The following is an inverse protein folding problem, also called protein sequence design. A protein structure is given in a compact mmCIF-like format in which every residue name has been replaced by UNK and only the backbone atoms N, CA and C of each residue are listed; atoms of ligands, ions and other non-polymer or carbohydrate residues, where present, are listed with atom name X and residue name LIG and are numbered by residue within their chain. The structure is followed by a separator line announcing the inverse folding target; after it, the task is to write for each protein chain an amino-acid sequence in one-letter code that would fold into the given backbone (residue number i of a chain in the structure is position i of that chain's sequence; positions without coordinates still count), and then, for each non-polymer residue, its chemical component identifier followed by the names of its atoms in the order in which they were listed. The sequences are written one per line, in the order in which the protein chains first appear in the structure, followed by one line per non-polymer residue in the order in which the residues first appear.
data_IF_189057508629
#
_entry.id   IF_189057508629
#
_cell.length_a   1.000
_cell.length_b   1.000
_cell.length_c   1.000
_cell.angle_alpha   90.00
_cell.angle_beta   90.00
_cell.angle_gamma   90.00
#
_symmetry.space_group_name_H-M   'P 1'
#
loop_
_entity.id
_entity.type
_entity.pdbx_description
1 polymer ?
#
# COMPACT_ATOMS: atom_id res chain seq x y z
N UNK A 1 -22.34 -1.84 -3.10
CA UNK A 1 -20.93 -1.20 -3.50
C UNK A 1 -19.95 -2.22 -3.50
N UNK A 2 -18.83 -2.93 -4.52
CA UNK A 2 -17.68 -3.28 -4.13
C UNK A 2 -16.62 -2.89 -2.66
N UNK A 3 -16.60 -3.98 -1.98
CA UNK A 3 -15.84 -3.17 -1.01
C UNK A 3 -14.42 -2.74 -1.68
N UNK A 4 -13.80 -1.63 -1.95
CA UNK A 4 -12.50 -1.41 -2.31
C UNK A 4 -11.70 -1.38 -1.72
N UNK A 5 -10.42 -1.33 -2.10
CA UNK A 5 -8.86 -1.71 -1.39
C UNK A 5 -9.12 -1.04 -0.25
N UNK A 6 -9.56 0.57 -0.59
CA UNK A 6 -9.86 1.54 0.12
C UNK A 6 -10.58 1.48 1.62
N UNK A 7 -11.21 0.52 2.03
CA UNK A 7 -12.07 0.13 3.11
C UNK A 7 -11.14 -0.26 4.33
N UNK A 8 -9.60 -0.76 3.96
CA UNK A 8 -8.52 -0.76 4.77
C UNK A 8 -7.19 0.23 5.18
N UNK A 9 -7.18 1.06 4.09
CA UNK A 9 -6.22 1.83 4.36
C UNK A 9 -6.71 2.87 5.01
N UNK A 10 -5.77 3.19 6.39
CA UNK A 10 -5.67 4.22 7.33
C UNK A 10 -4.97 5.63 6.94
N UNK A 11 -3.71 5.55 6.04
CA UNK A 11 -3.08 6.57 5.50
C UNK A 11 -4.00 7.56 4.49
N UNK A 12 -2.66 8.44 4.00
CA UNK A 12 -3.18 9.13 2.32
C UNK A 12 -2.64 8.51 1.78
N UNK A 13 -3.01 8.08 0.36
CA UNK A 13 -2.80 7.48 -0.69
C UNK A 13 -2.10 8.10 -2.02
N UNK A 14 -1.04 7.76 -2.98
CA UNK A 14 -1.04 8.11 -4.27
C UNK A 14 -2.18 7.44 -4.87
N UNK A 15 -2.89 8.03 -6.06
CA UNK A 15 -3.56 7.30 -6.79
C UNK A 15 -3.08 6.37 -7.38
N UNK A 16 -1.67 6.46 -7.96
CA UNK A 16 -1.16 5.24 -8.90
C UNK A 16 -1.02 4.37 -7.75
N UNK A 17 -0.38 4.69 -6.58
CA UNK A 17 -0.44 3.55 -5.41
C UNK A 17 -1.36 2.53 -5.40
N UNK A 18 -2.76 3.22 -4.62
CA UNK A 18 -3.57 2.28 -4.70
C UNK A 18 -4.18 1.82 -5.99
N UNK A 19 -4.04 1.98 -7.36
CA UNK A 19 -4.01 1.29 -8.51
C UNK A 19 -3.53 0.32 -8.86
N UNK A 20 -2.08 0.29 -8.08
CA UNK A 20 -1.62 -1.03 -7.92
C UNK A 20 -2.13 -1.96 -7.06
N UNK A 21 -2.15 -1.66 -6.07
CA UNK A 21 -3.04 -2.50 -4.65
C UNK A 21 -4.23 -3.26 -5.52
N UNK A 22 -5.27 -2.06 -6.39
CA UNK A 22 -6.22 -3.05 -6.64
C UNK A 22 -6.27 -3.52 -7.70
N UNK A 23 -5.03 -3.93 -8.04
CA UNK A 23 -4.43 -5.03 -9.44
C UNK A 23 -4.77 -6.48 -8.43
N UNK A 24 -3.94 -6.32 -7.14
CA UNK A 24 -3.73 -7.25 -6.38
C UNK A 24 -5.07 -8.08 -6.23
N UNK A 25 -4.62 -9.45 -6.07
CA UNK A 25 -5.69 -10.24 -5.15
C UNK A 25 -6.27 -9.67 -3.74
N UNK A 26 -7.37 -9.51 -3.31
CA UNK A 26 -7.95 -8.98 -2.20
C UNK A 26 -7.07 -9.52 -0.86
N UNK A 27 -6.66 -10.54 -0.70
CA UNK A 27 -5.99 -10.73 0.28
C UNK A 27 -4.44 -9.97 0.32
N UNK A 28 -4.01 -9.96 -1.04
CA UNK A 28 -2.90 -9.51 -0.84
C UNK A 28 -2.85 -7.96 -1.00
N UNK A 29 -4.20 -7.61 -1.24
CA UNK A 29 -4.03 -6.14 -1.17
C UNK A 29 -4.25 -5.26 0.51
N UNK A 30 -4.77 -6.69 1.55
CA UNK A 30 -4.67 -6.27 3.02
C UNK A 30 -3.01 -5.92 3.17
N UNK A 31 -2.32 -7.51 2.80
CA UNK A 31 -0.59 -7.25 2.87
C UNK A 31 -0.01 -6.03 2.68
N UNK A 32 -0.65 -5.64 1.28
CA UNK A 32 0.49 -4.33 0.73
C UNK A 32 0.13 -3.55 1.68
N UNK A 33 -1.33 -2.94 2.02
CA UNK A 33 -1.99 -1.89 2.66
C UNK A 33 -1.30 -1.87 3.72
N UNK A 34 -1.25 -2.71 4.67
CA UNK A 34 -0.51 -2.56 6.17
C UNK A 34 0.37 -2.55 6.63
N UNK A 35 1.35 -3.29 5.09
CA UNK A 35 3.18 -3.52 4.83
C UNK A 35 3.42 -1.82 4.79
N UNK A 36 2.73 -1.11 3.56
CA UNK A 36 2.95 0.28 3.07
C UNK A 36 3.29 1.28 4.49
N UNK A 37 1.97 1.03 4.91
CA UNK A 37 1.51 2.16 6.07
C UNK A 37 2.40 2.02 7.05
N UNK A 38 2.79 0.54 7.44
CA UNK A 38 4.09 0.71 8.42
C UNK A 38 4.91 1.14 8.45
N UNK A 39 5.52 0.88 6.58
CA UNK A 39 6.67 1.78 5.94
C UNK A 39 6.92 2.96 6.02
N UNK A 40 5.64 3.97 5.78
CA UNK A 40 5.47 4.80 5.77
C UNK A 40 5.38 5.63 7.26
N UNK A 41 4.55 4.98 8.13
CA UNK A 41 4.87 5.45 9.53
C UNK A 41 6.23 5.42 9.80
N UNK A 42 6.90 4.13 9.60
CA UNK A 42 8.56 4.13 10.10
C UNK A 42 9.31 5.01 9.86
N UNK A 43 9.10 5.72 8.37
CA UNK A 43 9.55 6.61 7.61
C UNK A 43 9.49 8.01 8.34
N UNK A 44 8.15 8.35 9.27
CA UNK A 44 7.63 9.33 9.77
C UNK A 44 6.03 10.17 8.60
N UNK A 45 6.21 9.42 7.84
CA UNK A 45 5.10 9.78 6.85
C UNK A 45 3.73 9.53 6.94
N UNK A 46 2.89 10.31 6.72
CA UNK A 46 1.58 9.54 6.93
C UNK A 46 0.87 9.36 4.83
N UNK A 47 1.90 9.98 4.12
CA UNK A 47 0.90 9.64 2.82
C UNK A 47 2.24 8.53 2.32
N UNK A 48 1.28 7.44 1.62
CA UNK A 48 2.06 6.28 0.95
C UNK A 48 1.90 6.73 -0.25
N UNK A 49 3.34 6.53 -0.92
CA UNK A 49 3.56 7.08 -2.57
C UNK A 49 4.08 5.59 -3.19
N UNK A 50 3.96 5.49 -4.21
CA UNK A 50 4.48 4.59 -5.58
C UNK A 50 5.97 4.49 -5.03
N UNK A 51 6.96 4.99 -4.81
CA UNK A 51 7.97 5.03 -4.74
C UNK A 51 8.32 4.12 -3.33
N UNK A 52 7.44 3.96 -2.11
CA UNK A 52 7.42 3.31 -1.04
C UNK A 52 7.28 2.04 -1.64
N UNK A 53 6.01 2.15 -2.69
CA UNK A 53 5.67 0.69 -2.61
C UNK A 53 6.66 -0.09 -3.57
N UNK A 54 7.07 0.50 -4.41
CA UNK A 54 8.50 -0.10 -5.10
C UNK A 54 9.94 -0.40 -4.41
N UNK A 55 9.92 0.58 -3.05
CA UNK A 55 11.29 -0.33 -1.99
C UNK A 55 10.61 -1.02 -1.21
N UNK A 56 9.49 -1.50 -0.70
CA UNK A 56 8.94 -2.45 -0.19
C UNK A 56 8.98 -4.09 -0.70
N UNK A 57 9.08 -3.95 -2.04
CA UNK A 57 9.16 -4.77 -3.10
C UNK A 57 10.18 -5.63 -3.60
N UNK A 58 11.08 -4.16 -3.88
CA UNK A 58 12.49 -4.71 -3.54
C UNK A 58 12.93 -5.19 -2.67
N UNK A 59 12.56 -5.28 -1.43
CA UNK A 59 12.94 -5.72 -0.12
C UNK A 59 12.80 -7.03 -0.15
N UNK A 60 11.09 -7.23 -0.47
CA UNK A 60 10.72 -8.39 -0.49
C UNK A 60 11.40 -9.78 -1.47
N UNK A 61 11.75 -9.48 -2.46
CA UNK A 61 12.50 -10.06 -3.23
C UNK A 61 13.66 -10.45 -2.93
N UNK A 62 14.29 -10.93 -2.59
CA UNK A 62 15.39 -11.52 -1.88
C UNK A 62 15.51 -12.81 -0.82
#
# INVERSE_FOLDING_TARGET
VPRDAKSNATLEWEAAALARVDKAPSFVQLMIIKNSEAAARANGSNFVTVKLLDELQAKQGK
#
